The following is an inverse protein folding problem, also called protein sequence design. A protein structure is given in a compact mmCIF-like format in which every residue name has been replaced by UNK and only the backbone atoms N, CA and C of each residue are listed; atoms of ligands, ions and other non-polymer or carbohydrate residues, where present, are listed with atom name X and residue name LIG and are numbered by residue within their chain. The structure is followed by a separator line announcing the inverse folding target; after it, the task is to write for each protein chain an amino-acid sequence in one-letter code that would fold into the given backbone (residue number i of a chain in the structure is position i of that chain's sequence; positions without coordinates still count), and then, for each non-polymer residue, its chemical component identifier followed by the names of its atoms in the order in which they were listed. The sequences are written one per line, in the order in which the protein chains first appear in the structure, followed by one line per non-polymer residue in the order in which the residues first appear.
data_IF_198063948345
#
_entry.id   IF_198063948345
#
_cell.length_a   1.000
_cell.length_b   1.000
_cell.length_c   1.000
_cell.angle_alpha   90.00
_cell.angle_beta   90.00
_cell.angle_gamma   90.00
#
_symmetry.space_group_name_H-M   'P 1'
#
loop_
_entity.id
_entity.type
_entity.pdbx_description
1 polymer ?
#
# COMPACT_ATOMS: atom_id res chain seq x y z
N UNK A 1 -23.15 -1.25 15.05
CA UNK A 1 -21.75 -1.12 14.55
C UNK A 1 -21.13 -1.10 13.16
N UNK A 2 -21.83 -1.06 12.27
CA UNK A 2 -21.63 -0.75 11.02
C UNK A 2 -20.59 0.24 10.30
N UNK A 3 -19.31 -0.33 10.08
CA UNK A 3 -18.13 0.19 9.13
C UNK A 3 -18.45 -0.25 7.86
N UNK A 4 -19.45 0.63 7.38
CA UNK A 4 -19.58 1.57 5.81
C UNK A 4 -18.35 1.22 4.93
N UNK A 5 -18.34 0.30 4.17
CA UNK A 5 -17.00 -0.06 3.23
C UNK A 5 -17.27 1.27 2.04
N UNK A 6 -16.23 2.47 2.52
CA UNK A 6 -16.40 3.88 1.95
C UNK A 6 -16.04 3.46 0.59
N UNK A 7 -16.73 3.08 -0.15
CA UNK A 7 -16.57 2.96 -2.07
C UNK A 7 -16.66 4.33 -2.53
N UNK A 8 -15.25 4.73 -2.65
CA UNK A 8 -14.81 6.04 -4.10
C UNK A 8 -15.16 5.63 -5.24
N UNK A 9 -16.07 5.47 -5.87
CA UNK A 9 -15.81 5.46 -7.51
C UNK A 9 -15.29 6.53 -8.19
N UNK A 10 -14.27 6.84 -8.46
CA UNK A 10 -13.57 7.71 -9.21
C UNK A 10 -13.51 7.53 -11.14
N UNK A 11 -14.79 7.97 -11.52
CA UNK A 11 -14.71 7.60 -12.86
C UNK A 11 -14.45 9.17 -13.47
N UNK A 12 -13.43 9.49 -14.60
CA UNK A 12 -13.12 9.89 -15.36
C UNK A 12 -13.16 10.26 -16.44
N UNK A 13 -13.15 10.92 -17.42
CA UNK A 13 -13.15 11.57 -18.87
C UNK A 13 -12.27 12.40 -19.08
N UNK A 14 -11.73 12.51 -20.19
CA UNK A 14 -10.69 13.57 -20.47
C UNK A 14 -10.72 13.20 -22.09
N UNK A 15 -10.64 14.77 -22.92
CA UNK A 15 -10.05 14.89 -24.21
C UNK A 15 -8.80 15.49 -24.15
N UNK A 16 -7.35 15.12 -24.96
CA UNK A 16 -6.05 15.27 -24.83
C UNK A 16 -5.95 16.40 -25.72
N UNK A 17 -4.46 17.12 -25.46
CA UNK A 17 -3.87 17.49 -25.59
C UNK A 17 -2.10 17.58 -25.75
N UNK A 18 -1.36 16.27 -25.86
CA UNK A 18 -0.24 16.62 -26.34
C UNK A 18 0.19 15.10 -26.45
N UNK A 19 1.51 14.44 -26.88
CA UNK A 19 2.17 13.05 -26.50
C UNK A 19 2.68 12.78 -25.61
N UNK A 20 2.24 13.44 -24.20
CA UNK A 20 2.80 12.99 -22.67
C UNK A 20 1.87 12.01 -22.16
N UNK A 21 0.53 11.41 -23.06
CA UNK A 21 -0.75 10.65 -22.61
C UNK A 21 -0.68 9.64 -22.11
N UNK A 22 0.58 8.97 -21.40
CA UNK A 22 0.57 8.06 -20.35
C UNK A 22 0.22 8.04 -19.07
N UNK A 23 -0.22 7.49 -18.16
CA UNK A 23 -1.78 6.07 -19.14
C UNK A 23 -2.91 6.43 -20.03
N UNK A 24 -3.56 6.15 -20.62
CA UNK A 24 -4.59 6.52 -21.33
C UNK A 24 -5.90 6.15 -20.34
N UNK A 25 -6.19 7.07 -19.55
CA UNK A 25 -7.28 7.22 -19.11
C UNK A 25 -7.01 6.32 -17.71
N UNK A 26 -6.73 6.60 -16.57
CA UNK A 26 -7.04 6.36 -15.24
C UNK A 26 -8.60 6.32 -14.79
N UNK A 27 -9.10 4.90 -15.62
CA UNK A 27 -10.47 4.66 -14.34
C UNK A 27 -10.08 3.57 -12.83
N UNK A 28 -9.34 4.77 -12.20
CA UNK A 28 -9.47 4.30 -10.80
C UNK A 28 -10.91 3.88 -10.69
N UNK A 29 -10.93 2.50 -10.84
CA UNK A 29 -11.78 1.44 -9.92
C UNK A 29 -11.47 0.99 -9.05
N UNK A 30 -11.05 2.06 -7.90
CA UNK A 30 -10.60 2.17 -6.51
C UNK A 30 -11.26 0.79 -5.92
N UNK A 31 -10.14 -0.05 -5.33
CA UNK A 31 -10.77 -1.63 -5.22
C UNK A 31 -10.66 -2.04 -3.88
N UNK A 32 -10.87 -2.30 -2.76
CA UNK A 32 -10.76 -2.97 -1.78
C UNK A 32 -9.52 -1.89 -0.57
N UNK A 33 -9.76 -1.39 -0.05
CA UNK A 33 -9.15 -0.55 0.68
C UNK A 33 -8.10 -1.81 2.26
N UNK A 34 -6.98 -1.31 1.81
CA UNK A 34 -5.77 -2.15 2.39
C UNK A 34 -5.91 -1.46 4.26
N UNK A 35 -5.87 -0.17 4.27
CA UNK A 35 -6.32 0.29 5.53
C UNK A 35 -6.91 2.00 5.60
N UNK A 36 -7.30 1.89 6.29
CA UNK A 36 -7.93 3.79 5.94
C UNK A 36 -6.56 4.40 6.57
N UNK A 37 -5.60 4.39 7.47
CA UNK A 37 -4.21 4.79 8.00
C UNK A 37 -3.22 4.39 8.30
N UNK A 38 -2.16 4.30 6.65
CA UNK A 38 -0.98 4.06 6.82
C UNK A 38 0.19 5.55 6.93
N UNK A 39 1.05 5.38 7.52
CA UNK A 39 1.69 6.07 8.23
C UNK A 39 3.21 5.56 7.58
N UNK A 40 3.68 6.76 6.79
CA UNK A 40 4.91 6.46 6.61
C UNK A 40 5.98 6.71 7.38
N UNK A 41 7.38 5.78 7.19
CA UNK A 41 7.54 5.17 6.21
C UNK A 41 6.85 3.98 5.82
N UNK A 42 6.58 2.93 5.05
CA UNK A 42 6.38 1.84 4.52
C UNK A 42 6.64 1.15 3.43
N UNK A 43 6.34 -0.20 3.54
CA UNK A 43 6.52 -0.47 2.48
C UNK A 43 5.00 -1.73 1.90
N UNK A 44 4.55 -1.68 0.65
CA UNK A 44 3.59 -2.23 -0.08
C UNK A 44 3.91 -3.32 -1.13
N UNK A 45 3.73 -4.57 -1.13
CA UNK A 45 4.40 -5.83 -1.59
C UNK A 45 3.33 -6.14 -2.08
N UNK A 46 3.37 -6.66 -3.57
CA UNK A 46 2.66 -7.55 -4.35
C UNK A 46 3.10 -8.65 -5.21
N UNK A 47 2.86 -9.77 -5.91
CA UNK A 47 3.11 -10.86 -6.51
C UNK A 47 2.41 -10.17 -8.13
N UNK A 48 2.92 -10.08 -9.03
CA UNK A 48 2.34 -9.65 -10.40
C UNK A 48 3.32 -10.21 -11.55
N UNK A 49 2.66 -10.45 -12.77
CA UNK A 49 3.47 -10.53 -14.24
C UNK A 49 3.63 -8.57 -14.63
N UNK A 50 4.16 -7.78 -14.81
CA UNK A 50 4.34 -7.11 -15.99
C UNK A 50 3.72 -6.98 -16.98
N UNK A 51 2.44 -7.41 -16.86
CA UNK A 51 1.42 -7.85 -17.71
C UNK A 51 0.04 -7.27 -17.65
N UNK A 52 -0.82 -6.52 -18.47
CA UNK A 52 -2.11 -5.66 -17.99
C UNK A 52 -1.63 -4.39 -16.94
N UNK A 53 -2.35 -3.82 -16.86
CA UNK A 53 -2.64 -3.13 -16.01
C UNK A 53 -2.83 -2.88 -13.86
N UNK A 54 -1.98 -2.48 -13.42
CA UNK A 54 -1.68 -2.09 -12.27
C UNK A 54 -1.83 -0.65 -11.30
N UNK A 55 -2.36 -0.76 -10.51
CA UNK A 55 -2.85 0.51 -10.04
C UNK A 55 -3.10 0.54 -8.01
N UNK A 56 -2.01 1.34 -7.76
CA UNK A 56 -2.03 1.24 -6.52
C UNK A 56 -2.23 3.21 -6.43
N UNK A 57 -3.25 3.11 -5.40
CA UNK A 57 -3.90 4.55 -5.03
C UNK A 57 -3.16 4.63 -3.41
N UNK A 58 -2.18 6.00 -3.18
CA UNK A 58 -1.31 5.90 -1.76
C UNK A 58 -1.63 7.76 -1.20
N UNK A 59 -1.14 7.59 -0.29
CA UNK A 59 -1.14 9.18 0.46
C UNK A 59 -2.99 9.45 0.08
N UNK A 60 -3.79 8.93 0.09
CA UNK A 60 -5.38 9.09 -0.18
C UNK A 60 -5.60 10.07 1.19
N UNK A 61 -6.57 10.66 1.09
CA UNK A 61 -7.53 11.35 1.81
C UNK A 61 -8.72 11.79 1.38
N UNK A 62 -9.70 11.90 1.74
CA UNK A 62 -11.21 12.27 1.18
C UNK A 62 -11.48 13.57 0.52
N UNK A 63 -11.83 13.90 -0.29
CA UNK A 63 -12.03 15.14 -1.01
C UNK A 63 -10.27 15.61 -1.11
N UNK A 64 -8.99 15.35 -1.22
CA UNK A 64 -7.62 15.74 -1.22
C UNK A 64 -6.84 15.07 -2.44
N UNK A 65 -6.10 15.63 -3.00
CA UNK A 65 -5.42 15.16 -4.10
C UNK A 65 -4.49 13.82 -3.75
N UNK A 66 -4.26 13.12 -4.33
CA UNK A 66 -3.95 11.64 -4.09
C UNK A 66 -2.40 11.33 -5.09
N UNK A 67 -1.86 10.39 -4.70
CA UNK A 67 -1.08 10.23 -5.79
C UNK A 67 -1.12 8.22 -6.29
N UNK A 68 -0.93 8.14 -7.51
CA UNK A 68 -0.91 6.61 -7.87
C UNK A 68 0.09 6.51 -8.52
N UNK A 69 0.23 5.24 -7.94
CA UNK A 69 1.49 4.16 -9.12
C UNK A 69 0.79 3.61 -10.00
N UNK A 70 1.20 3.89 -11.12
CA UNK A 70 0.93 3.19 -12.24
C UNK A 70 1.88 2.25 -12.78
N UNK A 71 1.32 0.84 -13.05
CA UNK A 71 2.37 -0.17 -13.97
C UNK A 71 1.58 -0.39 -14.92
N UNK A 72 1.79 -0.35 -16.19
CA UNK A 72 0.95 -0.76 -17.34
C UNK A 72 1.87 -1.47 -18.61
N UNK A 73 1.59 -2.66 -18.60
CA UNK A 73 3.12 -3.22 -19.55
C UNK A 73 4.13 -3.57 -18.90
N UNK A 74 5.09 -3.06 -19.55
CA UNK A 74 6.40 -2.61 -19.36
C UNK A 74 6.84 -1.69 -18.16
N UNK A 75 5.63 -0.27 -17.92
CA UNK A 75 6.20 1.27 -18.18
C UNK A 75 4.90 1.59 -16.79
N UNK A 76 6.14 2.21 -15.90
CA UNK A 76 5.83 2.49 -14.82
C UNK A 76 5.74 4.10 -14.35
N UNK A 77 5.01 4.79 -13.43
CA UNK A 77 5.17 6.02 -13.61
C UNK A 77 4.01 6.29 -11.93
N UNK A 78 4.31 7.53 -11.27
CA UNK A 78 3.61 7.66 -10.42
C UNK A 78 3.05 9.27 -11.22
N UNK A 79 1.76 9.51 -10.39
CA UNK A 79 0.72 10.31 -10.90
C UNK A 79 0.12 11.40 -9.76
N UNK A 80 -0.41 12.37 -9.75
CA UNK A 80 -1.20 12.87 -9.20
C UNK A 80 -2.87 12.81 -9.71
N UNK A 81 -3.18 12.51 -8.56
CA UNK A 81 -4.97 13.38 -8.87
C UNK A 81 -5.42 14.72 -7.93
N UNK A 82 -5.61 15.27 -9.13
CA UNK A 82 -6.57 16.43 -8.52
C UNK A 82 -7.26 17.03 -9.42
N UNK A 83 -8.88 17.93 -8.64
CA UNK A 83 -9.68 18.47 -9.70
C UNK A 83 -10.12 17.62 -10.82
N UNK A 84 -9.85 16.86 -10.64
CA UNK A 84 -10.85 15.51 -11.96
C UNK A 84 -9.31 15.37 -12.53
N UNK A 85 -8.61 15.98 -12.93
CA UNK A 85 -7.26 15.47 -13.73
C UNK A 85 -5.94 14.64 -12.61
N UNK A 86 -5.66 13.88 -14.15
CA UNK A 86 -4.25 12.75 -13.57
C UNK A 86 -2.83 13.66 -14.36
N UNK A 87 -1.78 13.68 -13.49
CA UNK A 87 -0.89 14.70 -13.96
C UNK A 87 0.54 13.39 -13.75
N UNK A 88 1.44 13.25 -14.37
CA UNK A 88 2.69 13.17 -14.25
C UNK A 88 3.44 13.45 -13.42
N UNK A 89 3.81 12.64 -12.56
CA UNK A 89 5.10 13.37 -11.59
C UNK A 89 5.89 12.30 -11.07
N UNK A 90 6.83 12.82 -11.13
CA UNK A 90 8.23 12.06 -10.62
C UNK A 90 9.04 11.82 -11.91
N UNK A 91 10.03 10.54 -11.40
CA UNK A 91 10.47 9.79 -13.13
C UNK A 91 9.69 8.65 -13.23
N UNK A 92 9.63 8.61 -14.09
CA UNK A 92 9.01 7.04 -14.84
C UNK A 92 10.08 6.37 -15.43
N UNK A 93 9.82 5.24 -15.47
CA UNK A 93 10.94 4.39 -16.14
C UNK A 93 10.22 3.20 -16.58
N UNK A 94 10.98 1.89 -16.94
CA UNK A 94 10.43 0.95 -17.60
C UNK A 94 11.74 -0.30 -16.95
N UNK A 95 10.06 -1.48 -16.94
CA UNK A 95 10.80 -2.55 -16.43
C UNK A 95 11.61 -2.96 -17.00
N UNK A 96 12.87 -3.52 -16.92
CA UNK A 96 14.43 -4.01 -17.12
C UNK A 96 13.76 -5.29 -18.02
N UNK A 97 14.41 -5.91 -18.59
CA UNK A 97 14.23 -7.01 -19.99
C UNK A 97 14.47 -8.12 -19.31
N UNK A 98 15.06 -8.56 -18.34
CA UNK A 98 14.83 -9.53 -17.51
C UNK A 98 13.49 -10.34 -16.73
N UNK A 99 13.24 -9.19 -16.49
CA UNK A 99 11.18 -9.27 -15.13
C UNK A 99 10.38 -9.50 -16.46
N UNK A 100 9.96 -9.30 -17.70
CA UNK A 100 8.93 -8.80 -18.58
C UNK A 100 8.55 -10.26 -18.34
N UNK A 101 9.07 -10.99 -18.34
CA UNK A 101 8.61 -12.66 -18.68
C UNK A 101 7.65 -13.38 -17.58
N UNK A 102 8.29 -12.88 -16.84
CA UNK A 102 8.04 -14.07 -14.98
C UNK A 102 7.47 -12.81 -14.15
N UNK A 103 6.88 -13.60 -13.36
CA UNK A 103 6.01 -13.15 -12.12
C UNK A 103 6.91 -12.57 -10.86
N UNK A 104 6.80 -11.16 -10.87
CA UNK A 104 8.02 -10.25 -9.90
C UNK A 104 6.96 -10.01 -8.50
N UNK A 105 8.03 -10.01 -8.02
CA UNK A 105 7.94 -9.28 -6.69
C UNK A 105 8.10 -7.74 -6.65
N UNK A 106 6.82 -7.04 -6.32
CA UNK A 106 6.36 -5.70 -6.94
C UNK A 106 6.69 -4.75 -5.43
N UNK A 107 7.62 -3.83 -5.18
CA UNK A 107 7.55 -3.30 -3.76
C UNK A 107 7.46 -1.58 -4.27
N UNK A 108 6.39 -0.82 -3.82
CA UNK A 108 6.23 0.43 -3.77
C UNK A 108 6.58 0.48 -1.60
N UNK A 109 7.95 1.34 -2.30
CA UNK A 109 8.22 2.10 -1.14
C UNK A 109 7.91 3.67 -0.73
N UNK A 110 7.24 3.44 0.43
CA UNK A 110 7.15 5.29 0.80
C UNK A 110 7.73 5.49 2.01
N UNK A 111 8.51 6.61 2.22
CA UNK A 111 9.10 7.62 2.86
C UNK A 111 8.27 8.73 2.96
N UNK A 112 9.23 10.18 3.44
CA UNK A 112 7.89 11.18 4.00
C UNK A 112 7.82 11.58 2.50
N UNK A 113 9.20 12.36 2.54
CA UNK A 113 8.76 13.03 1.27
C UNK A 113 9.75 12.56 -0.76
N UNK A 114 9.48 11.43 -0.54
CA UNK A 114 9.78 10.28 -1.55
C UNK A 114 9.08 8.88 -1.79
N UNK A 115 9.46 8.16 -2.74
CA UNK A 115 8.54 7.10 -3.08
C UNK A 115 9.18 6.82 -4.04
N UNK A 116 9.03 4.86 -4.10
CA UNK A 116 9.97 4.07 -5.04
C UNK A 116 9.27 3.10 -5.78
N UNK A 117 9.32 2.78 -6.30
CA UNK A 117 8.44 1.51 -7.42
C UNK A 117 9.99 0.30 -7.49
N UNK A 118 10.04 -0.96 -7.27
CA UNK A 118 10.64 -1.60 -7.05
C UNK A 118 10.23 -2.90 -7.86
N UNK A 119 10.91 -3.52 -8.48
CA UNK A 119 10.85 -4.89 -9.01
C UNK A 119 12.03 -5.90 -8.68
N UNK A 120 11.64 -7.03 -7.91
CA UNK A 120 12.69 -7.77 -7.42
C UNK A 120 13.93 -6.85 -6.89
N UNK A 121 13.95 -6.06 -5.99
CA UNK A 121 14.50 -4.92 -5.78
C UNK A 121 15.39 -4.27 -6.39
N UNK A 122 15.10 -4.03 -7.86
CA UNK A 122 15.55 -2.79 -9.10
C UNK A 122 14.60 -1.57 -8.71
N UNK A 123 14.96 -0.38 -8.90
CA UNK A 123 14.26 0.88 -8.66
C UNK A 123 13.78 0.68 -9.76
N UNK A 124 12.24 0.84 -10.56
CA UNK A 124 11.81 1.23 -11.95
C UNK A 124 11.47 2.65 -11.85
N UNK A 125 10.86 3.32 -10.80
CA UNK A 125 10.36 4.94 -10.89
C UNK A 125 10.49 5.58 -9.53
N UNK A 126 10.64 6.73 -9.17
CA UNK A 126 10.58 7.12 -8.46
C UNK A 126 9.60 8.75 -8.27
N UNK A 127 9.32 9.15 -7.16
CA UNK A 127 8.47 9.87 -6.71
C UNK A 127 9.16 10.72 -5.50
N UNK A 128 9.35 12.33 -6.01
CA UNK A 128 9.68 13.42 -4.50
C UNK A 128 8.96 14.02 -4.31
N UNK A 129 7.92 13.75 -3.82
CA UNK A 129 6.80 14.45 -3.15
C UNK A 129 6.47 14.08 -1.82
N UNK A 130 6.43 15.37 -1.16
CA UNK A 130 5.62 15.09 0.40
C UNK A 130 3.76 14.21 -0.13
N UNK A 131 3.88 14.07 1.40
CA UNK A 131 2.24 13.24 1.62
C UNK A 131 1.38 13.97 1.20
N UNK A 132 -0.07 13.13 0.74
CA UNK A 132 -1.14 14.34 0.71
C UNK A 132 -1.83 13.87 1.40
N UNK A 133 -2.29 12.57 2.05
CA UNK A 133 -2.81 11.80 2.95
C UNK A 133 -2.21 10.39 3.71
N UNK A 134 -3.14 9.39 4.08
CA UNK A 134 -2.39 8.51 4.71
C UNK A 134 -3.21 7.40 4.34
N UNK A 135 -4.16 6.82 3.60
CA UNK A 135 -4.87 5.86 3.19
C UNK A 135 -4.43 5.43 1.73
N UNK A 136 -4.15 3.69 1.60
CA UNK A 136 -3.67 3.23 1.07
C UNK A 136 -5.04 2.12 0.44
N UNK A 137 -5.03 2.08 -0.51
CA UNK A 137 -5.84 1.30 -2.05
C UNK A 137 -5.43 1.02 -3.53
N UNK A 138 -5.70 -0.16 -4.24
CA UNK A 138 -5.43 -0.81 -4.75
C UNK A 138 -6.40 -1.26 -5.79
N UNK A 139 -5.94 -1.52 -7.12
CA UNK A 139 -7.02 -1.85 -8.40
C UNK A 139 -7.53 -3.36 -8.03
N UNK A 140 -8.70 -3.42 -8.30
CA UNK A 140 -9.15 -5.10 -8.64
C UNK A 140 -8.24 -6.14 -9.40
N UNK A 141 -7.49 -5.31 -10.34
CA UNK A 141 -6.32 -5.99 -11.11
C UNK A 141 -5.33 -6.75 -10.02
N UNK A 142 -4.86 -6.40 -8.82
CA UNK A 142 -4.12 -7.03 -8.15
C UNK A 142 -4.45 -7.77 -7.11
N UNK A 143 -5.55 -8.54 -7.50
CA UNK A 143 -6.38 -9.49 -6.55
C UNK A 143 -5.55 -10.87 -6.41
N UNK A 144 -5.28 -11.16 -4.88
CA UNK A 144 -5.42 -11.98 -4.39
C UNK A 144 -3.94 -12.97 -4.52
N UNK A 145 -3.05 -12.89 -3.43
CA UNK A 145 -3.11 -12.54 -1.86
C UNK A 145 -3.15 -10.60 -2.07
N UNK A 146 -3.76 -10.45 -1.88
CA UNK A 146 -4.04 -8.56 -0.76
C UNK A 146 -2.67 -8.42 -0.96
N UNK A 147 -2.15 -7.06 -1.37
CA UNK A 147 -0.74 -6.73 -1.37
C UNK A 147 -0.59 -6.26 0.17
N UNK A 148 0.98 -6.65 0.79
CA UNK A 148 1.03 -7.08 2.08
C UNK A 148 1.76 -5.63 2.63
N UNK A 149 1.16 -4.94 3.37
CA UNK A 149 1.62 -4.18 3.84
C UNK A 149 2.51 -3.85 5.31
N UNK A 150 3.59 -3.35 5.79
CA UNK A 150 4.77 -3.33 6.31
C UNK A 150 5.18 -1.84 6.65
N UNK A 151 4.83 -1.29 8.10
CA UNK A 151 5.70 -0.16 8.57
C UNK A 151 7.27 -0.49 8.58
N UNK A 152 8.08 0.66 8.38
CA UNK A 152 9.08 0.75 8.19
C UNK A 152 9.84 1.57 8.99
N UNK A 153 8.99 2.34 9.69
CA UNK A 153 9.24 3.07 10.68
C UNK A 153 10.05 2.60 12.03
N UNK A 154 10.52 3.19 12.97
CA UNK A 154 10.99 2.74 14.11
C UNK A 154 10.01 2.05 14.50
N UNK A 155 9.81 0.97 15.38
CA UNK A 155 9.28 0.61 16.26
C UNK A 155 9.61 1.24 17.75
N UNK A 156 8.68 2.36 17.99
CA UNK A 156 8.61 3.09 19.50
C UNK A 156 7.78 2.01 20.08
N UNK A 157 9.11 1.39 20.68
CA UNK A 157 8.41 0.76 22.14
C UNK A 157 8.33 1.62 23.02
N UNK A 158 7.15 2.16 22.99
CA UNK A 158 5.77 3.14 24.15
C UNK A 158 5.77 1.49 24.83
N UNK A 159 7.29 1.24 26.09
CA UNK A 159 7.00 0.44 26.93
C UNK A 159 5.66 0.65 27.93
N UNK A 160 4.36 0.18 27.93
CA UNK A 160 3.60 0.46 28.73
C UNK A 160 4.11 -0.83 29.85
N UNK A 161 5.16 -1.57 30.01
CA UNK A 161 5.70 -2.02 31.32
C UNK A 161 6.30 -0.91 32.02
N UNK A 162 6.95 0.21 31.81
CA UNK A 162 7.13 1.29 32.63
C UNK A 162 6.13 0.95 34.09
N UNK A 163 6.55 -0.12 34.80
CA UNK A 163 5.99 0.14 36.02
C UNK A 163 6.48 1.60 36.63
N UNK A 164 5.27 2.28 36.76
CA UNK A 164 5.82 3.53 38.26
C UNK A 164 6.80 3.16 39.19
N UNK A 165 7.81 3.94 39.40
CA UNK A 165 8.86 3.48 40.50
C UNK A 165 8.41 2.98 41.70
N UNK A 166 7.13 3.49 42.09
CA UNK A 166 6.18 2.98 43.51
C UNK A 166 5.08 1.85 43.10
N UNK A 167 4.40 1.27 42.00
CA UNK A 167 4.28 0.52 41.90
C UNK A 167 4.42 -1.46 42.01
N UNK A 168 4.89 -1.20 43.43
CA UNK A 168 4.94 -2.91 44.06
C UNK A 168 3.84 -3.89 44.00
N UNK A 169 3.26 -3.89 43.32
CA UNK A 169 1.87 -4.68 43.13
C UNK A 169 2.71 -6.27 43.80
N UNK A 170 2.01 -6.50 44.74
CA UNK A 170 2.37 -7.82 45.42
C UNK A 170 2.10 -9.03 44.85
N UNK A 171 3.72 -9.65 44.25
CA UNK A 171 3.14 -10.87 43.39
C UNK A 171 2.55 -12.00 43.71
N UNK A 172 1.10 -12.34 44.11
CA UNK A 172 0.93 -13.23 43.19
C UNK A 172 0.91 -14.75 42.63
N UNK A 173 1.45 -15.61 43.12
CA UNK A 173 1.80 -16.96 42.61
C UNK A 173 0.62 -17.19 42.06
N UNK A 174 0.01 -17.00 40.76
CA UNK A 174 -1.71 -17.84 40.05
C UNK A 174 -0.97 -19.35 39.80
N UNK A 175 -1.60 -20.13 39.97
CA UNK A 175 -1.40 -21.33 39.59
C UNK A 175 -2.86 -21.61 38.46
N UNK A 176 -2.20 -21.66 37.64
CA UNK A 176 -3.03 -21.90 35.74
C UNK A 176 -2.40 -23.09 35.68
N UNK A 177 -3.27 -23.92 35.06
CA UNK A 177 -2.98 -25.44 34.33
C UNK A 177 -2.76 -24.66 32.97
N UNK A 178 -1.43 -24.48 32.85
CA UNK A 178 -1.02 -24.03 31.32
C UNK A 178 -0.94 -25.67 30.10
N UNK A 179 -2.19 -25.57 29.32
CA UNK A 179 -2.58 -26.44 28.15
C UNK A 179 -2.16 -25.91 26.69
N UNK A 180 -1.06 -26.33 26.67
CA UNK A 180 -0.67 -25.86 25.34
C UNK A 180 -1.62 -26.88 24.71
N UNK A 181 -2.02 -26.69 23.78
CA UNK A 181 -3.21 -26.75 22.46
C UNK A 181 -2.21 -26.88 21.55
N UNK A 182 -1.52 -27.62 20.73
CA UNK A 182 -0.84 -27.74 19.41
C UNK A 182 -1.83 -27.37 18.45
N UNK A 183 -1.35 -26.76 17.53
CA UNK A 183 -2.05 -25.85 16.45
C UNK A 183 -3.16 -27.47 15.62
N UNK A 184 -2.73 -28.60 15.73
CA UNK A 184 -4.01 -29.68 15.52
C UNK A 184 -4.91 -30.36 16.12
N UNK A 185 -4.98 -29.52 17.36
CA UNK A 185 -6.47 -30.31 17.93
C UNK A 185 -7.82 -29.87 17.30
N UNK A 186 -8.42 -30.84 16.97
CA UNK A 186 -9.69 -31.33 16.67
C UNK A 186 -10.83 -30.62 17.29
N UNK A 187 -10.47 -30.00 19.18
CA UNK A 187 -11.61 -29.59 19.37
C UNK A 187 -11.68 -28.32 19.85
N UNK A 188 -11.28 -27.38 18.96
CA UNK A 188 -11.07 -26.04 18.41
C UNK A 188 -12.54 -25.72 18.24
N UNK A 189 -13.73 -26.47 17.30
CA UNK A 189 -14.72 -26.39 16.92
C UNK A 189 -15.88 -26.67 17.38
N UNK A 190 -16.21 -26.29 19.05
CA UNK A 190 -17.16 -26.62 19.35
C UNK A 190 -17.32 -25.40 20.67
#
# INVERSE_FOLDING_TARGET
MDRLALVAVLSLAFQSADAQDWPAKPVLSVAVPLSAECEAPYALQWQAKPSGRQMVAFDYADGAPSHVLVVEGVRAGFFRVSGGGLSGIGHPGVVPARYRAAECTWTLRREEWRAALLVNGAVVARLYAPPCGNGVSVSKSLSTPLPRYQPLGELSWSDDFMREERGLGDWAPVKGKWQIAGLEDPRADR
#
